data_IF_927055105916
#
_entry.id   IF_927055105916
#
_cell.length_a   1.000
_cell.length_b   1.000
_cell.length_c   1.000
_cell.angle_alpha   90.00
_cell.angle_beta   90.00
_cell.angle_gamma   90.00
#
_symmetry.space_group_name_H-M   'P 1'
#
loop_
_entity.id
_entity.type
_entity.pdbx_description
1 polymer ?
#
# COMPACT_ATOMS: atom_id res chain seq x y z
N UNK A 1 12.30 2.29 -17.85
CA UNK A 1 12.33 2.00 -16.57
C UNK A 1 11.01 2.26 -15.93
N UNK A 2 9.96 1.04 -15.81
CA UNK A 2 8.56 0.87 -15.67
C UNK A 2 8.49 1.22 -14.40
N UNK A 3 8.13 1.86 -13.60
CA UNK A 3 7.86 2.52 -12.07
C UNK A 3 6.57 2.17 -12.09
N UNK A 4 6.00 0.69 -11.72
CA UNK A 4 5.09 0.68 -11.35
C UNK A 4 4.42 1.30 -9.70
N UNK A 5 3.57 1.56 -10.02
CA UNK A 5 3.21 2.61 -8.78
C UNK A 5 1.60 1.84 -8.04
N UNK A 6 1.52 1.71 -7.17
CA UNK A 6 0.24 0.99 -6.52
C UNK A 6 -0.95 2.03 -5.97
N UNK A 7 -1.78 2.14 -6.57
CA UNK A 7 -2.98 3.24 -5.78
C UNK A 7 -3.30 2.70 -4.50
N UNK A 8 -2.99 3.54 -3.51
CA UNK A 8 -3.43 3.83 -2.16
C UNK A 8 -4.82 4.67 -2.24
N UNK A 9 -6.11 3.77 -1.50
CA UNK A 9 -7.02 4.60 -1.47
C UNK A 9 -7.39 5.03 0.03
N UNK A 10 -7.62 6.25 0.72
CA UNK A 10 -8.25 6.20 1.95
C UNK A 10 -9.37 5.66 2.06
N UNK A 11 -9.44 5.16 3.53
CA UNK A 11 -10.55 4.11 3.39
C UNK A 11 -11.67 5.25 4.29
N UNK A 12 -11.39 6.61 5.06
CA UNK A 12 -12.08 7.43 5.17
C UNK A 12 -12.32 8.59 4.93
N UNK A 13 -11.85 9.26 3.83
CA UNK A 13 -12.34 10.50 2.76
C UNK A 13 -12.23 9.98 1.28
N UNK A 14 -11.73 8.57 0.76
CA UNK A 14 -11.63 8.14 -0.32
C UNK A 14 -10.61 8.43 -1.37
N UNK A 15 -9.45 9.66 -0.76
CA UNK A 15 -8.65 10.02 -1.36
C UNK A 15 -7.71 8.81 -2.02
N UNK A 16 -7.48 9.17 -2.88
CA UNK A 16 -6.58 8.64 -3.65
C UNK A 16 -4.59 8.91 -4.32
N UNK A 17 -3.94 8.24 -3.57
CA UNK A 17 -2.27 8.48 -4.02
C UNK A 17 -1.71 7.17 -4.43
N UNK A 18 -0.80 7.93 -5.43
CA UNK A 18 0.11 6.96 -6.16
C UNK A 18 1.41 6.47 -5.22
N UNK A 19 1.63 5.10 -5.01
CA UNK A 19 2.00 5.32 -4.52
C UNK A 19 3.57 4.59 -4.96
N UNK A 20 5.05 4.70 -4.95
CA UNK A 20 5.88 3.73 -6.45
C UNK A 20 5.94 2.48 -5.64
N UNK A 21 5.84 1.26 -6.48
CA UNK A 21 5.79 -0.22 -5.89
C UNK A 21 7.39 -0.56 -5.07
N UNK A 22 8.31 -0.16 -5.76
CA UNK A 22 9.62 -0.30 -4.81
C UNK A 22 9.58 0.13 -3.51
N UNK A 23 8.87 1.46 -2.58
CA UNK A 23 8.65 1.50 -1.52
C UNK A 23 7.52 0.86 -0.91
N UNK A 24 6.30 0.36 -1.58
CA UNK A 24 5.54 -0.25 -0.69
C UNK A 24 6.62 -2.07 -0.66
N UNK A 25 7.28 -2.70 -1.34
CA UNK A 25 7.87 -3.70 -1.14
C UNK A 25 8.89 -3.69 -0.50
N UNK A 26 10.01 -2.10 0.02
CA UNK A 26 10.45 -1.99 1.11
C UNK A 26 10.19 -2.13 2.16
N UNK A 27 8.47 -1.55 2.46
CA UNK A 27 7.97 -1.17 3.92
C UNK A 27 7.19 -2.85 4.48
N UNK A 28 7.20 -3.73 2.89
CA UNK A 28 6.42 -4.82 3.07
C UNK A 28 7.61 -6.27 3.57
N UNK A 29 8.95 -5.65 3.19
CA UNK A 29 9.72 -6.69 3.87
C UNK A 29 10.34 -5.99 4.98
N UNK A 30 10.14 -5.23 5.37
CA UNK A 30 10.53 -4.49 6.77
C UNK A 30 9.80 -4.60 7.71
N UNK A 31 8.05 -4.84 7.23
CA UNK A 31 7.45 -4.99 8.21
C UNK A 31 6.45 -6.68 7.93
N UNK A 32 7.77 -7.10 8.88
CA UNK A 32 7.42 -8.81 8.64
C UNK A 32 6.34 -9.28 10.00
N UNK A 33 5.99 -8.36 10.80
CA UNK A 33 5.18 -8.13 11.90
C UNK A 33 3.68 -9.45 11.20
N UNK A 34 3.32 -9.04 10.06
CA UNK A 34 1.91 -9.40 9.26
C UNK A 34 2.05 -9.57 7.88
N UNK A 35 2.61 -10.63 8.01
CA UNK A 35 2.53 -11.27 6.31
C UNK A 35 1.38 -11.40 5.40
N UNK A 36 0.46 -10.87 6.26
CA UNK A 36 -1.19 -11.19 5.95
C UNK A 36 -2.02 -9.82 5.44
N UNK A 37 -1.06 -9.06 5.66
CA UNK A 37 -1.56 -7.39 5.74
C UNK A 37 -0.28 -6.31 5.01
N UNK A 38 -1.16 -5.54 3.99
CA UNK A 38 0.19 -4.80 3.01
C UNK A 38 0.58 -3.89 3.83
N UNK A 39 1.38 -3.05 3.79
CA UNK A 39 1.64 -1.96 4.13
C UNK A 39 0.87 -0.97 4.33
N UNK A 40 0.01 -0.06 5.32
CA UNK A 40 -0.68 0.94 5.16
C UNK A 40 0.01 2.21 5.81
N UNK A 41 -0.79 2.88 4.65
CA UNK A 41 0.09 4.54 4.84
C UNK A 41 -1.02 5.71 5.79
N UNK A 42 -0.66 6.36 6.00
CA UNK A 42 -1.03 7.88 6.52
C UNK A 42 -1.99 8.91 5.44
N UNK A 43 -2.93 9.51 5.47
CA UNK A 43 -3.41 9.76 4.36
C UNK A 43 -3.29 11.64 4.86
N UNK A 44 -2.24 11.97 4.11
CA UNK A 44 -2.40 13.72 3.84
C UNK A 44 -3.13 14.69 4.26
N UNK A 45 -4.41 14.39 3.14
CA UNK A 45 -5.54 14.98 3.61
C UNK A 45 -6.18 14.86 5.17
N UNK A 46 -6.45 13.44 5.78
CA UNK A 46 -7.27 13.51 6.83
C UNK A 46 -7.00 12.74 8.25
N UNK A 47 -5.59 12.29 8.00
CA UNK A 47 -4.76 11.19 9.08
C UNK A 47 -5.53 10.01 8.74
N UNK A 48 -6.28 9.69 7.98
CA UNK A 48 -7.25 7.89 8.12
C UNK A 48 -6.13 7.35 7.17
N UNK A 49 -6.09 5.65 7.31
CA UNK A 49 -5.63 4.53 6.68
C UNK A 49 -5.67 4.58 5.65
N UNK A 50 -4.69 4.67 4.78
CA UNK A 50 -4.67 4.09 3.65
C UNK A 50 -4.58 2.85 3.01
N UNK A 51 -5.17 1.76 2.25
CA UNK A 51 -5.04 0.58 1.72
C UNK A 51 -4.64 0.74 0.55
N UNK A 52 -3.75 -0.47 -0.40
CA UNK A 52 -3.63 -0.42 -1.58
C UNK A 52 -4.91 -1.22 -2.35
N UNK A 53 -5.25 -0.63 -3.03
CA UNK A 53 -6.35 -0.85 -4.18
C UNK A 53 -6.17 -2.48 -4.47
N UNK A 54 -5.20 -2.63 -5.16
CA UNK A 54 -4.37 -3.79 -5.49
C UNK A 54 -2.85 -3.95 -5.60
N UNK A 55 -2.68 -5.02 -4.93
CA UNK A 55 -1.29 -5.17 -4.63
C UNK A 55 -0.52 -6.00 -4.38
N UNK A 56 0.44 -7.09 -5.11
CA UNK A 56 1.11 -8.74 -4.66
C UNK A 56 1.82 -7.84 -4.08
N UNK A 57 2.30 -8.43 -2.88
CA UNK A 57 3.35 -8.85 -1.91
C UNK A 57 4.40 -9.45 -2.32
N UNK A 58 5.71 -8.81 -1.62
CA UNK A 58 6.58 -9.42 -2.31
C UNK A 58 6.70 -11.54 -1.57
N UNK A 59 6.16 -11.43 -0.93
CA UNK A 59 5.42 -13.09 -0.67
C UNK A 59 4.84 -13.88 -1.33
N UNK A 60 4.26 -12.61 -2.30
CA UNK A 60 3.30 -13.45 -3.49
C UNK A 60 1.96 -13.31 -3.48
N UNK A 61 1.20 -13.03 -1.82
CA UNK A 61 0.25 -12.97 -1.74
C UNK A 61 -0.43 -11.27 -2.37
N UNK A 62 -1.89 -11.44 -2.49
CA UNK A 62 -2.42 -10.48 -3.44
C UNK A 62 -3.64 -9.77 -2.69
N UNK A 63 -3.16 -9.25 -2.04
CA UNK A 63 -4.13 -7.72 -1.56
C UNK A 63 -5.33 -7.16 -2.33
N UNK A 64 -6.48 -7.30 -1.89
CA UNK A 64 -7.65 -6.14 -2.95
C UNK A 64 -8.25 -5.71 -1.83
N UNK A 65 -8.95 -4.46 -2.01
CA UNK A 65 -9.60 -3.80 -1.13
C UNK A 65 -10.77 -3.89 -1.82
#
# INVERSE_FOLDING_TARGET
>A
MNKEEILYICVQCAYEEKVPKEVVEYFDEMDQSNIDEPPCFSCEKCGGIMRPKKYTGVHGKTYKL
#
